data_IF_355534729822
#
_entry.id   IF_355534729822
#
_cell.length_a   1.000
_cell.length_b   1.000
_cell.length_c   1.000
_cell.angle_alpha   90.00
_cell.angle_beta   90.00
_cell.angle_gamma   90.00
#
_symmetry.space_group_name_H-M   'P 1'
#
loop_
_entity.id
_entity.type
_entity.pdbx_description
1 polymer ?
#
# COMPACT_ATOMS: atom_id res chain seq x y z
N UNK A 1 4.42 18.23 1.51
CA UNK A 1 2.88 18.30 0.62
C UNK A 1 3.12 17.11 -0.29
N UNK A 2 2.85 16.08 0.41
CA UNK A 2 2.61 14.10 -0.45
C UNK A 2 1.85 14.79 -1.78
N UNK A 3 2.68 14.67 -2.53
CA UNK A 3 1.61 14.34 -3.94
C UNK A 3 0.63 13.10 -4.10
N UNK A 4 -0.46 13.21 -4.51
CA UNK A 4 -0.98 12.19 -5.18
C UNK A 4 -1.70 12.16 -6.10
N UNK A 5 -1.42 10.78 -7.33
CA UNK A 5 -1.75 11.17 -8.36
C UNK A 5 -2.85 9.86 -8.27
N UNK A 6 -3.64 10.43 -9.55
CA UNK A 6 -4.52 9.21 -10.11
C UNK A 6 -3.84 7.56 -10.54
N UNK A 7 -4.66 6.54 -10.33
CA UNK A 7 -4.08 5.22 -10.50
C UNK A 7 -5.16 5.13 -11.51
N UNK A 8 -4.73 3.85 -12.58
CA UNK A 8 -5.87 3.98 -13.53
C UNK A 8 -7.35 3.73 -13.45
N UNK A 9 -7.54 3.46 -12.37
CA UNK A 9 -9.14 3.83 -12.26
C UNK A 9 -9.60 4.99 -11.05
N UNK A 10 -9.12 5.75 -11.24
CA UNK A 10 -9.10 7.64 -10.83
C UNK A 10 -9.12 7.60 -9.55
N UNK A 11 -8.49 6.84 -8.61
CA UNK A 11 -8.57 6.98 -7.32
C UNK A 11 -7.33 7.43 -7.17
N UNK A 12 -7.15 8.71 -6.21
CA UNK A 12 -5.69 9.24 -5.65
C UNK A 12 -5.17 8.22 -4.84
N UNK A 13 -3.92 8.26 -5.53
CA UNK A 13 -2.90 7.49 -4.55
C UNK A 13 -1.86 8.24 -4.50
N UNK A 14 -0.94 8.13 -3.31
CA UNK A 14 0.00 8.70 -2.78
C UNK A 14 1.13 8.18 -4.16
N UNK A 15 2.34 9.07 -4.23
CA UNK A 15 3.50 8.80 -4.83
C UNK A 15 4.44 7.76 -4.21
N UNK A 16 3.74 7.45 -3.43
CA UNK A 16 4.97 6.15 -2.24
C UNK A 16 3.50 5.24 -1.57
N UNK A 17 3.91 3.89 -1.96
CA UNK A 17 3.43 3.45 -1.10
C UNK A 17 3.85 2.04 -0.56
N UNK A 18 3.84 1.52 0.40
CA UNK A 18 4.27 0.07 0.85
C UNK A 18 3.96 -1.48 0.02
N UNK A 19 5.04 -1.84 -0.12
CA UNK A 19 5.23 -3.10 -0.59
C UNK A 19 6.43 -4.54 0.43
N UNK A 20 5.30 -5.38 0.82
CA UNK A 20 5.65 -6.67 1.18
C UNK A 20 6.93 -6.95 0.06
N UNK A 21 7.87 -7.57 0.68
CA UNK A 21 9.45 -8.14 -0.19
C UNK A 21 9.23 -9.41 -0.42
N UNK A 22 8.15 -9.96 0.01
CA UNK A 22 8.24 -11.56 -0.58
C UNK A 22 7.90 -11.38 -1.98
N UNK A 23 8.56 -12.55 -2.67
CA UNK A 23 8.50 -11.94 -4.24
C UNK A 23 7.34 -13.05 -4.85
N UNK A 24 6.11 -13.14 -3.83
CA UNK A 24 4.80 -13.90 -4.38
C UNK A 24 3.70 -12.30 -4.15
N UNK A 25 4.32 -11.63 -3.46
CA UNK A 25 3.66 -10.19 -3.10
C UNK A 25 3.56 -9.50 -4.52
N UNK A 26 2.65 -9.15 -5.03
CA UNK A 26 1.59 -8.79 -6.23
C UNK A 26 0.99 -7.25 -5.66
N UNK A 27 0.82 -6.76 -4.31
CA UNK A 27 -0.16 -5.93 -3.76
C UNK A 27 0.39 -4.38 -3.12
N UNK A 28 0.47 -3.60 -3.51
CA UNK A 28 0.49 -2.33 -2.82
C UNK A 28 -0.28 -1.54 -1.35
N UNK A 29 0.26 -1.29 -0.60
CA UNK A 29 -0.28 -0.72 0.73
C UNK A 29 -0.16 0.64 0.67
N UNK A 30 -1.24 0.96 1.22
CA UNK A 30 -1.13 2.75 1.74
C UNK A 30 -0.32 2.45 2.85
N UNK A 31 0.84 3.74 3.09
CA UNK A 31 1.62 3.35 4.54
C UNK A 31 1.00 4.28 5.58
N UNK A 32 1.33 2.93 6.84
CA UNK A 32 0.78 3.81 7.69
C UNK A 32 1.04 4.87 8.56
N UNK A 33 0.15 6.13 8.29
CA UNK A 33 0.63 7.67 9.05
C UNK A 33 0.95 7.30 9.93
N UNK A 34 1.00 6.57 11.00
CA UNK A 34 1.42 7.07 12.40
C UNK A 34 2.57 6.05 12.56
N UNK A 35 3.57 5.41 11.74
CA UNK A 35 4.57 4.16 11.88
C UNK A 35 5.68 5.61 10.83
N UNK A 36 6.59 4.96 11.32
CA UNK A 36 8.20 5.38 11.27
C UNK A 36 9.05 4.66 10.32
N UNK A 37 8.56 3.78 10.41
CA UNK A 37 8.81 2.38 9.93
C UNK A 37 7.74 1.95 8.64
N UNK A 38 8.02 1.70 7.08
CA UNK A 38 7.68 1.26 6.36
C UNK A 38 6.54 0.13 6.44
N UNK A 39 5.23 0.32 6.65
CA UNK A 39 4.49 -0.64 7.32
C UNK A 39 3.16 0.18 6.60
N UNK A 40 2.16 -0.85 6.50
CA UNK A 40 0.92 -0.91 5.37
C UNK A 40 -0.16 -0.64 6.71
N UNK A 41 -0.74 0.21 6.49
CA UNK A 41 -2.17 1.08 7.46
C UNK A 41 -3.48 0.11 7.75
N UNK A 42 -3.02 -0.93 6.46
CA UNK A 42 -4.36 -1.81 7.28
C UNK A 42 -4.16 -3.19 7.91
N UNK A 43 -4.57 -4.12 8.75
CA UNK A 43 -4.22 -5.08 9.01
C UNK A 43 -3.54 -6.37 9.06
N UNK A 44 -2.72 -5.82 7.48
CA UNK A 44 -1.72 -7.15 7.48
C UNK A 44 -0.67 -6.99 7.62
N UNK A 45 -0.06 -5.57 8.19
CA UNK A 45 0.44 -5.65 9.31
C UNK A 45 1.07 -6.40 10.33
N UNK A 46 0.02 -6.70 11.20
CA UNK A 46 -0.56 -7.22 11.96
C UNK A 46 -0.44 -8.91 12.24
N UNK A 47 -1.41 -9.41 11.13
CA UNK A 47 -1.34 -11.15 10.38
C UNK A 47 0.14 -11.24 10.09
N UNK A 48 0.51 -10.71 9.49
CA UNK A 48 2.41 -10.45 8.70
C UNK A 48 3.19 -9.78 9.73
N UNK A 49 3.71 -10.11 10.76
CA UNK A 49 4.18 -9.68 11.43
C UNK A 49 5.70 -9.56 11.47
N UNK A 50 6.10 -11.27 10.51
CA UNK A 50 7.29 -11.52 10.21
C UNK A 50 7.44 -11.07 8.45
N UNK A 51 6.50 -10.34 8.25
CA UNK A 51 6.80 -9.50 6.48
C UNK A 51 8.13 -8.67 6.58
N UNK A 52 8.90 -8.64 5.60
CA UNK A 52 9.36 -7.31 5.66
C UNK A 52 8.90 -6.96 4.47
N UNK A 53 8.73 -5.41 4.83
CA UNK A 53 7.77 -4.32 4.39
C UNK A 53 8.79 -3.14 3.90
N UNK A 54 8.51 -2.69 2.43
CA UNK A 54 9.10 -1.50 1.77
C UNK A 54 8.68 -0.21 1.41
N UNK A 55 9.25 0.61 1.76
CA UNK A 55 8.31 1.72 0.37
C UNK A 55 8.49 1.60 -0.69
N UNK A 56 8.02 1.73 -1.82
CA UNK A 56 8.07 1.48 -3.16
C UNK A 56 7.19 3.36 -3.95
N UNK A 57 7.94 3.35 -4.63
CA UNK A 57 7.14 4.79 -5.76
C UNK A 57 6.00 3.63 -6.18
N UNK A 58 4.55 4.30 -5.86
CA UNK A 58 4.21 3.69 -6.68
C UNK A 58 4.14 3.06 -8.98
N UNK A 59 4.55 4.59 -9.18
CA UNK A 59 4.80 4.34 -10.60
C UNK A 59 5.63 3.12 -11.32
N UNK A 60 6.47 2.68 -10.22
CA UNK A 60 7.32 1.96 -10.77
C UNK A 60 6.84 0.24 -10.66
N UNK A 61 5.16 0.00 -10.24
CA UNK A 61 4.54 -0.71 -10.04
C UNK A 61 3.46 -0.66 -10.72
N UNK A 62 3.61 -0.99 -11.79
CA UNK A 62 1.95 0.15 -12.41
C UNK A 62 0.71 -2.05 -12.75
N UNK A 63 1.80 -2.28 -12.70
CA UNK A 63 0.85 -3.81 -12.37
C UNK A 63 0.48 -4.65 -11.23
N UNK A 64 0.99 -3.91 -10.26
CA UNK A 64 0.70 -4.29 -8.92
C UNK A 64 -0.52 -4.06 -8.27
N UNK A 65 -1.73 -4.90 -7.52
CA UNK A 65 -3.23 -4.65 -7.12
C UNK A 65 -2.72 -3.49 -6.31
N UNK A 66 -3.70 -2.51 -5.96
CA UNK A 66 -3.82 -1.60 -4.87
C UNK A 66 -4.71 -2.26 -3.64
N UNK A 67 -3.68 -2.51 -2.32
CA UNK A 67 -4.61 -3.35 -1.21
C UNK A 67 -6.51 -2.67 -1.36
N UNK A 68 -7.24 -3.63 -1.14
CA UNK A 68 -8.27 -3.48 -0.90
C UNK A 68 -8.98 -3.33 0.53
N UNK A 69 -8.51 -3.16 1.32
CA UNK A 69 -8.69 -3.37 2.99
C UNK A 69 -9.13 -1.71 2.43
N UNK A 70 -10.09 -1.33 3.73
CA UNK A 70 -10.70 0.14 3.44
C UNK A 70 -9.33 0.85 4.42
N UNK A 71 -8.47 0.63 5.24
CA UNK A 71 -8.05 1.42 5.19
C UNK A 71 -6.71 1.71 4.67
N UNK A 72 -6.57 0.92 3.73
CA UNK A 72 -5.27 1.42 2.38
C UNK A 72 -6.31 1.99 0.92
N UNK A 73 -6.82 1.63 -0.05
CA UNK A 73 -7.35 1.50 -0.89
C UNK A 73 -8.42 1.32 -1.04
N UNK A 74 -9.06 0.25 -0.60
CA UNK A 74 -10.57 -0.42 -1.10
C UNK A 74 -11.86 0.38 -0.23
N UNK A 75 -12.85 0.38 -0.32
CA UNK A 75 -14.61 0.64 -0.23
C UNK A 75 -14.65 0.13 0.97
N UNK A 76 -15.42 0.63 1.99
CA UNK A 76 -15.71 0.11 3.13
C UNK A 76 -16.43 -1.57 2.93
N UNK A 77 -16.03 -2.47 3.22
CA UNK A 77 -16.52 -3.74 3.57
C UNK A 77 -18.13 -3.92 3.85
N UNK A 78 -18.96 -4.50 2.78
CA UNK A 78 -20.22 -4.75 2.55
C UNK A 78 -20.39 -5.99 3.24
#
# INVERSE_FOLDING_TARGET
>A
MSRSHPDADGREVPETAVRNRSQYADTLHRPDPNSDEPQPACVEADYRGDADFTDVPVAAYPHYKLCENPECFGSEWW
#
